data_IF_917987157247
#
_entry.id   IF_917987157247
#
_cell.length_a   1.000
_cell.length_b   1.000
_cell.length_c   1.000
_cell.angle_alpha   90.00
_cell.angle_beta   90.00
_cell.angle_gamma   90.00
#
_symmetry.space_group_name_H-M   'P 1'
#
loop_
_entity.id
_entity.type
_entity.pdbx_description
1 polymer ?
#
# COMPACT_ATOMS: atom_id res chain seq x y z
N UNK A 1 -25.71 28.96 3.07
CA UNK A 1 -25.82 27.70 2.54
C UNK A 1 -24.53 27.71 3.06
N UNK A 2 -24.32 26.79 4.02
CA UNK A 2 -22.81 26.20 4.41
C UNK A 2 -23.15 24.94 3.94
N UNK A 3 -22.00 24.91 2.56
CA UNK A 3 -21.45 23.65 2.36
C UNK A 3 -20.38 23.14 3.50
N UNK A 4 -21.24 21.97 3.83
CA UNK A 4 -20.42 21.13 5.03
C UNK A 4 -19.48 20.11 3.80
N UNK A 5 -18.25 21.16 4.12
CA UNK A 5 -17.18 20.04 3.48
C UNK A 5 -17.43 18.80 3.88
N UNK A 6 -17.18 17.79 3.65
CA UNK A 6 -17.13 16.12 3.84
C UNK A 6 -15.65 16.27 4.28
N UNK A 7 -15.13 16.54 5.08
CA UNK A 7 -13.80 16.45 5.71
C UNK A 7 -13.08 14.82 6.24
N UNK A 8 -12.59 14.33 4.75
CA UNK A 8 -12.14 12.99 5.56
C UNK A 8 -10.66 13.40 5.95
N UNK A 9 -10.50 12.47 7.28
CA UNK A 9 -9.55 12.57 7.99
C UNK A 9 -8.71 11.22 7.68
N UNK A 10 -7.40 11.35 7.35
CA UNK A 10 -6.79 9.82 7.40
C UNK A 10 -6.00 9.88 8.61
N UNK A 11 -5.85 8.66 8.90
CA UNK A 11 -5.27 8.33 10.74
C UNK A 11 -4.75 7.10 10.57
N UNK A 12 -3.75 6.73 11.67
CA UNK A 12 -3.47 5.58 11.92
C UNK A 12 -4.98 4.42 12.57
N UNK A 13 -4.97 3.18 11.85
CA UNK A 13 -5.77 2.15 11.98
C UNK A 13 -5.84 1.98 13.91
N UNK A 14 -6.88 1.86 14.44
CA UNK A 14 -6.76 1.36 15.66
C UNK A 14 -7.13 -0.49 15.90
N UNK A 15 -7.32 -0.91 16.82
CA UNK A 15 -7.64 -2.15 16.89
C UNK A 15 -9.16 -2.15 16.61
N UNK A 16 -9.78 -1.39 17.17
CA UNK A 16 -11.65 -1.15 17.19
C UNK A 16 -11.86 -0.67 15.26
N UNK A 17 -11.29 -0.75 14.64
CA UNK A 17 -11.17 -0.27 13.07
C UNK A 17 -10.96 -1.82 12.12
N UNK A 18 -10.75 -2.85 12.61
CA UNK A 18 -10.21 -4.14 12.47
C UNK A 18 -11.89 -4.59 11.41
N UNK A 19 -12.93 -4.42 12.65
CA UNK A 19 -13.97 -5.20 11.83
C UNK A 19 -14.17 -4.02 10.46
N UNK A 20 -14.25 -3.10 10.98
CA UNK A 20 -14.93 -2.43 9.66
C UNK A 20 -13.66 -2.05 8.21
N UNK A 21 -13.02 -2.56 8.21
CA UNK A 21 -11.48 -2.81 7.45
C UNK A 21 -11.75 -4.13 6.85
N UNK A 22 -12.36 -5.20 7.39
CA UNK A 22 -12.57 -6.42 7.10
C UNK A 22 -13.91 -6.26 5.97
N UNK A 23 -14.56 -5.48 6.43
CA UNK A 23 -15.89 -5.42 5.91
C UNK A 23 -16.36 -4.35 4.85
N UNK A 24 -15.01 -3.36 4.49
CA UNK A 24 -14.63 -2.39 3.22
C UNK A 24 -13.99 -3.67 2.54
N UNK A 25 -12.97 -4.46 2.73
CA UNK A 25 -12.15 -5.10 1.26
C UNK A 25 -13.43 -6.17 1.11
N UNK A 26 -14.00 -6.91 1.76
CA UNK A 26 -15.70 -7.87 1.46
C UNK A 26 -16.40 -7.36 0.49
N UNK A 27 -16.45 -5.90 0.44
CA UNK A 27 -17.65 -5.11 -0.33
C UNK A 27 -16.58 -4.55 -1.20
N UNK A 28 -15.52 -3.94 -1.07
CA UNK A 28 -14.67 -3.56 -2.60
C UNK A 28 -14.15 -4.82 -3.62
N UNK A 29 -14.08 -5.97 -2.92
CA UNK A 29 -13.59 -6.95 -3.73
C UNK A 29 -14.41 -7.97 -4.09
N UNK A 30 -14.36 -8.70 -5.44
CA UNK A 30 -15.08 -9.85 -5.75
C UNK A 30 -15.12 -11.17 -5.39
N UNK A 31 -13.93 -11.41 -4.09
CA UNK A 31 -13.34 -12.35 -3.39
C UNK A 31 -13.22 -11.75 -1.54
N UNK A 32 -12.82 -12.75 -0.91
CA UNK A 32 -12.10 -12.21 0.28
C UNK A 32 -10.77 -12.50 0.57
N UNK A 33 -10.32 -12.63 -0.53
CA UNK A 33 -8.62 -12.67 -0.56
C UNK A 33 -7.97 -11.58 -0.23
N UNK A 34 -8.16 -10.27 -0.34
CA UNK A 34 -7.33 -8.86 -0.12
C UNK A 34 -8.22 -8.92 1.79
N UNK A 35 -9.06 -9.32 2.01
CA UNK A 35 -9.40 -9.56 3.80
C UNK A 35 -8.44 -10.36 4.47
N UNK A 36 -8.18 -12.00 3.55
CA UNK A 36 -7.71 -12.22 4.52
C UNK A 36 -6.20 -12.21 4.47
N UNK A 37 -5.42 -11.45 3.28
CA UNK A 37 -4.23 -11.32 3.82
C UNK A 37 -4.14 -9.96 4.57
N UNK A 38 -5.28 -8.96 4.42
CA UNK A 38 -5.46 -8.03 5.72
C UNK A 38 -4.86 -8.57 7.27
N UNK A 39 -5.72 -9.64 7.80
CA UNK A 39 -5.72 -10.80 8.50
C UNK A 39 -4.44 -11.10 8.98
N UNK A 40 -4.02 -11.99 7.89
CA UNK A 40 -2.65 -12.61 8.33
C UNK A 40 -1.69 -11.72 8.43
N UNK A 41 -1.35 -10.12 7.40
CA UNK A 41 -0.75 -9.49 7.83
C UNK A 41 -0.57 -8.69 9.66
N UNK A 42 -1.77 -8.67 9.51
CA UNK A 42 -1.81 -7.97 11.05
C UNK A 42 -1.65 -8.68 12.38
N UNK A 43 -1.77 -10.07 11.96
CA UNK A 43 -1.30 -11.43 12.97
C UNK A 43 0.53 -11.77 12.54
N UNK A 44 1.01 -11.07 11.51
CA UNK A 44 2.40 -11.59 11.40
C UNK A 44 3.38 -10.54 12.24
N UNK A 45 4.68 -11.23 12.27
CA UNK A 45 6.05 -10.35 13.16
C UNK A 45 6.03 -9.33 12.03
N UNK A 46 5.69 -8.90 10.42
CA UNK A 46 6.42 -7.55 9.93
C UNK A 46 6.19 -6.29 10.43
N UNK A 47 6.89 -5.47 10.34
CA UNK A 47 6.37 -3.93 10.61
C UNK A 47 5.41 -3.47 9.51
N UNK A 48 4.53 -3.00 10.03
CA UNK A 48 3.27 -2.54 9.04
C UNK A 48 2.89 -0.74 9.57
N UNK A 49 2.21 -0.22 8.52
CA UNK A 49 1.66 1.10 8.39
C UNK A 49 0.04 0.51 8.36
N UNK A 50 -0.51 1.20 8.64
CA UNK A 50 -1.84 0.90 8.37
C UNK A 50 -2.95 2.17 8.50
N UNK A 51 -3.24 2.70 7.61
CA UNK A 51 -4.02 3.89 7.53
C UNK A 51 -5.62 3.72 7.19
N UNK A 52 -6.64 4.44 7.57
CA UNK A 52 -7.55 4.21 7.31
C UNK A 52 -8.28 5.88 6.90
N UNK A 53 -9.36 6.34 6.53
CA UNK A 53 -9.93 7.20 5.71
C UNK A 53 -11.08 7.21 6.39
N UNK A 54 -11.70 8.16 7.39
CA UNK A 54 -12.69 8.30 8.39
C UNK A 54 -13.60 9.53 8.03
N UNK A 55 -14.47 9.70 7.62
CA UNK A 55 -15.77 10.69 7.37
C UNK A 55 -16.97 10.19 8.01
N UNK A 56 -17.00 11.30 9.19
CA UNK A 56 -18.36 10.73 9.80
C UNK A 56 -18.36 9.69 10.82
N UNK A 57 -17.22 9.65 11.40
CA UNK A 57 -17.21 8.13 11.89
C UNK A 57 -17.02 6.84 11.48
N UNK A 58 -17.14 6.63 10.07
CA UNK A 58 -17.38 5.63 9.16
C UNK A 58 -16.17 5.56 8.56
N UNK A 59 -15.31 3.90 8.62
CA UNK A 59 -14.29 4.01 7.73
C UNK A 59 -15.01 3.85 6.14
N UNK A 60 -13.98 4.93 5.03
CA UNK A 60 -14.16 4.59 3.94
C UNK A 60 -13.57 3.97 3.29
N UNK A 61 -11.98 3.63 3.72
CA UNK A 61 -10.75 3.47 2.74
C UNK A 61 -10.35 3.20 3.85
N UNK A 62 -8.77 2.38 3.35
CA UNK A 62 -8.02 1.34 4.16
C UNK A 62 -6.57 1.59 2.88
N UNK A 63 -5.72 1.72 3.90
CA UNK A 63 -4.46 1.16 3.00
C UNK A 63 -3.03 0.44 4.05
N UNK A 64 -2.60 -0.60 3.81
CA UNK A 64 -1.89 -1.17 4.28
C UNK A 64 -0.40 -1.17 3.37
N UNK A 65 0.78 -1.03 4.30
CA UNK A 65 2.49 -1.33 3.48
C UNK A 65 2.82 -2.27 4.70
N UNK A 66 3.54 -3.05 4.42
CA UNK A 66 4.19 -4.31 4.71
C UNK A 66 5.65 -4.17 4.71
N UNK A 67 6.53 -4.93 5.88
CA UNK A 67 8.35 -4.61 5.12
C UNK A 67 8.44 -5.97 3.79
N UNK A 68 9.36 -5.99 3.10
CA UNK A 68 9.47 -6.80 2.29
C UNK A 68 10.89 -7.06 2.47
N UNK A 69 11.14 -8.10 2.12
CA UNK A 69 12.77 -8.57 1.55
C UNK A 69 13.05 -8.40 0.26
N UNK A 70 14.45 -8.14 0.50
CA UNK A 70 15.07 -7.58 -0.77
C UNK A 70 16.36 -8.88 -0.76
N UNK A 71 16.55 -9.52 -2.17
CA UNK A 71 17.43 -10.36 -2.39
C UNK A 71 18.28 -9.77 -3.86
N UNK A 72 19.83 -9.58 -3.49
CA UNK A 72 20.25 -10.33 -1.84
C UNK A 72 20.00 -9.58 -0.70
N UNK A 73 20.13 -9.98 0.41
CA UNK A 73 19.84 -9.69 1.62
C UNK A 73 20.39 -8.45 1.58
N UNK A 74 20.39 -6.88 2.33
CA UNK A 74 20.62 -5.73 2.33
C UNK A 74 19.81 -5.22 3.50
N UNK A 75 20.73 -4.31 3.61
CA UNK A 75 19.93 -3.25 4.72
C UNK A 75 19.26 -2.18 4.50
N UNK A 76 18.46 -2.54 2.92
CA UNK A 76 17.57 -1.77 2.06
C UNK A 76 16.11 -2.14 2.63
N UNK A 77 15.27 -1.42 3.46
CA UNK A 77 14.40 -1.16 4.22
C UNK A 77 13.34 -0.45 3.08
N UNK A 78 12.51 -1.68 2.47
CA UNK A 78 11.59 -1.85 1.07
C UNK A 78 10.21 -2.38 1.99
N UNK A 79 9.03 -1.23 1.55
CA UNK A 79 7.81 -1.92 2.00
C UNK A 79 7.05 -2.06 0.88
N UNK A 80 5.99 -2.84 0.70
CA UNK A 80 4.99 -3.07 -0.03
C UNK A 80 3.46 -2.24 0.31
N UNK A 81 2.95 -1.30 -0.81
CA UNK A 81 1.51 -1.04 -0.87
C UNK A 81 0.90 -2.35 -0.96
N UNK A 82 0.18 -2.81 -0.27
CA UNK A 82 -1.18 -3.83 -0.79
C UNK A 82 -1.68 -4.57 0.49
N UNK A 83 -2.68 -4.80 1.38
CA UNK A 83 -3.66 -4.18 0.35
C UNK A 83 -4.09 -2.70 0.40
N UNK A 84 -5.05 -2.47 -0.65
CA UNK A 84 -5.37 -0.51 -0.88
C UNK A 84 -7.26 -1.01 -1.02
N UNK A 85 -7.65 -0.30 -0.71
CA UNK A 85 -9.09 -0.18 -0.88
C UNK A 85 -10.35 0.58 -0.42
N UNK A 86 -11.24 1.25 -0.89
CA UNK A 86 -11.55 2.69 -0.87
C UNK A 86 -13.45 2.03 -0.86
N UNK A 87 -14.64 1.92 -0.46
CA UNK A 87 -15.81 1.95 -0.65
C UNK A 87 -16.33 1.95 -1.90
N UNK A 88 -17.02 1.21 -2.67
CA UNK A 88 -17.34 1.61 -4.21
C UNK A 88 -18.07 2.45 -4.30
N UNK A 89 -18.72 3.12 -3.12
CA UNK A 89 -19.62 4.46 -3.04
C UNK A 89 -18.56 5.66 -2.42
N UNK A 90 -17.55 5.83 -2.27
CA UNK A 90 -17.04 6.86 -2.32
C UNK A 90 -15.38 6.57 -3.22
N UNK A 91 -15.96 5.86 -4.19
CA UNK A 91 -14.31 5.97 -5.30
C UNK A 91 -14.23 7.09 -6.00
N UNK A 92 -13.61 7.30 -6.73
CA UNK A 92 -13.31 8.36 -7.49
C UNK A 92 -13.67 10.07 -7.20
N UNK A 93 -13.57 10.36 -6.10
CA UNK A 93 -13.33 11.34 -5.08
C UNK A 93 -12.44 11.63 -4.20
N UNK A 94 -10.97 11.31 -4.38
CA UNK A 94 -9.54 11.43 -4.05
C UNK A 94 -9.14 11.13 -2.94
N UNK A 95 -10.12 10.24 -2.06
CA UNK A 95 -10.11 9.08 -1.02
C UNK A 95 -8.54 8.29 -1.30
N UNK A 96 -8.69 7.79 -2.19
CA UNK A 96 -7.48 6.46 -2.31
C UNK A 96 -5.91 7.11 -2.89
N UNK A 97 -5.91 8.60 -3.56
CA UNK A 97 -4.61 9.31 -3.85
C UNK A 97 -4.31 9.85 -2.22
N UNK A 98 -5.24 10.60 -1.52
CA UNK A 98 -5.26 11.23 -0.41
C UNK A 98 -4.39 9.97 0.75
N UNK A 99 -5.08 8.59 0.59
CA UNK A 99 -4.74 7.29 1.15
C UNK A 99 -3.05 7.08 1.05
N UNK A 100 -2.51 6.92 -0.45
CA UNK A 100 -1.49 7.02 -0.63
C UNK A 100 -0.30 7.82 -0.65
N UNK A 101 -1.00 9.41 -0.70
CA UNK A 101 0.00 10.17 -0.42
C UNK A 101 0.21 10.40 1.61
N UNK A 102 -0.82 10.65 2.06
CA UNK A 102 -0.17 9.94 3.44
C UNK A 102 0.36 8.58 4.21
N UNK A 103 0.08 7.55 3.32
CA UNK A 103 0.87 6.24 3.37
C UNK A 103 2.34 6.61 3.13
N UNK A 104 2.84 7.36 2.20
CA UNK A 104 4.37 7.35 2.02
C UNK A 104 5.00 8.44 2.70
N UNK A 105 4.11 9.50 3.09
CA UNK A 105 4.66 10.51 4.61
C UNK A 105 5.00 9.35 5.72
N UNK A 106 4.28 8.55 5.92
CA UNK A 106 4.49 7.48 7.07
C UNK A 106 5.59 6.29 7.18
N UNK A 107 5.66 6.26 5.64
CA UNK A 107 6.93 5.45 5.23
C UNK A 107 8.52 6.16 5.31
N UNK A 108 8.04 7.39 4.61
CA UNK A 108 9.77 8.49 4.91
C UNK A 108 9.43 8.25 6.47
N UNK A 109 8.67 8.48 7.20
CA UNK A 109 9.06 8.83 8.56
C UNK A 109 9.93 7.69 9.16
N UNK A 110 8.96 6.90 8.77
CA UNK A 110 9.63 5.81 9.92
C UNK A 110 10.73 4.95 9.12
N UNK A 111 11.37 5.90 8.29
CA UNK A 111 13.02 5.40 7.74
C UNK A 111 13.02 4.16 6.37
N UNK A 112 11.81 3.83 5.87
CA UNK A 112 11.78 3.46 4.67
C UNK A 112 12.63 3.78 3.48
N UNK A 113 12.98 3.15 2.59
CA UNK A 113 13.96 4.01 1.37
C UNK A 113 13.18 3.58 0.32
N UNK A 114 12.40 2.64 -0.01
CA UNK A 114 11.41 2.46 -1.27
C UNK A 114 10.27 1.95 -1.03
N UNK A 115 9.22 2.20 -2.07
CA UNK A 115 7.78 1.55 -1.64
C UNK A 115 7.68 -0.03 -3.02
N UNK A 116 7.43 -0.81 -2.95
CA UNK A 116 6.73 -1.32 -4.61
C UNK A 116 5.53 -1.64 -4.23
N UNK A 117 5.02 -1.53 -5.56
CA UNK A 117 3.28 -1.73 -5.64
C UNK A 117 3.13 -1.95 -6.93
N UNK A 118 2.18 -3.40 -6.60
CA UNK A 118 1.92 -4.27 -7.91
C UNK A 118 0.53 -3.44 -8.44
N UNK A 119 0.33 -2.71 -9.38
CA UNK A 119 -1.24 -2.63 -9.14
C UNK A 119 -1.16 -1.68 -10.81
N UNK A 120 -2.29 -0.75 -10.60
CA UNK A 120 -2.89 0.15 -11.93
C UNK A 120 -1.73 0.90 -12.56
N UNK A 121 -0.89 1.03 -13.35
CA UNK A 121 0.33 1.65 -14.00
C UNK A 121 -0.22 3.34 -14.93
N UNK A 122 -1.62 3.27 -14.42
CA UNK A 122 -1.93 4.53 -15.09
C UNK A 122 -2.26 5.36 -13.48
N UNK A 123 -2.71 4.79 -12.62
CA UNK A 123 -2.53 5.38 -11.08
C UNK A 123 -1.50 5.73 -10.21
N UNK A 124 -0.81 5.08 -10.08
CA UNK A 124 0.74 4.72 -9.25
C UNK A 124 1.65 5.98 -9.86
N UNK A 125 2.26 5.90 -11.06
CA UNK A 125 3.11 7.29 -11.81
C UNK A 125 2.52 8.47 -11.21
N UNK A 126 1.50 8.51 -11.01
CA UNK A 126 0.92 10.51 -10.58
C UNK A 126 1.60 10.44 -9.26
N UNK A 127 2.12 9.79 -8.17
CA UNK A 127 2.52 9.83 -7.15
C UNK A 127 4.25 9.68 -7.31
N UNK A 128 4.62 9.43 -8.72
CA UNK A 128 6.13 9.03 -8.73
C UNK A 128 6.73 7.68 -8.78
N UNK A 129 5.62 6.82 -8.82
CA UNK A 129 5.91 5.46 -8.94
C UNK A 129 6.69 5.03 -10.45
N UNK A 130 7.71 4.39 -10.84
CA UNK A 130 8.31 4.20 -11.62
C UNK A 130 8.22 2.56 -11.98
N UNK A 131 8.61 2.08 -13.50
CA UNK A 131 8.90 0.70 -13.07
C UNK A 131 10.07 0.03 -12.52
N UNK A 132 9.63 -0.71 -11.90
CA UNK A 132 10.89 -1.13 -11.06
C UNK A 132 12.28 -2.26 -11.31
N UNK A 133 12.17 -2.50 -13.01
CA UNK A 133 13.10 -2.77 -13.41
C UNK A 133 14.25 -1.56 -13.93
N UNK A 134 13.84 -0.48 -13.61
CA UNK A 134 15.19 0.53 -14.35
C UNK A 134 15.76 0.83 -13.25
N UNK A 135 15.80 -0.03 -12.07
CA UNK A 135 16.81 0.10 -10.99
C UNK A 135 17.24 -0.96 -11.09
N UNK A 136 16.55 -1.94 -12.02
CA UNK A 136 17.22 -3.73 -11.90
C UNK A 136 16.40 -4.63 -10.83
N UNK A 137 15.28 -4.01 -10.62
CA UNK A 137 14.55 -4.63 -9.07
C UNK A 137 13.50 -5.25 -9.85
N UNK A 138 13.50 -6.50 -9.37
CA UNK A 138 12.53 -7.48 -10.16
C UNK A 138 11.21 -8.08 -8.72
N UNK A 139 10.03 -8.27 -9.58
CA UNK A 139 8.99 -9.21 -8.43
C UNK A 139 9.97 -10.67 -8.12
N UNK A 140 9.53 -11.01 -7.56
CA UNK A 140 9.41 -12.74 -7.41
C UNK A 140 8.35 -13.57 -8.55
N UNK A 141 7.36 -12.62 -8.50
CA UNK A 141 6.15 -13.37 -9.52
C UNK A 141 6.18 -12.82 -10.94
N UNK A 142 6.14 -13.31 -11.87
CA UNK A 142 6.16 -13.51 -13.03
C UNK A 142 5.15 -12.33 -13.60
N UNK A 143 5.60 -11.05 -13.45
CA UNK A 143 4.62 -10.45 -14.07
C UNK A 143 5.09 -8.78 -15.05
N UNK A 144 3.87 -8.57 -15.92
CA UNK A 144 4.61 -7.42 -16.48
C UNK A 144 4.94 -6.76 -15.97
N UNK A 145 5.98 -5.76 -16.98
CA UNK A 145 7.08 -4.29 -15.69
C UNK A 145 6.52 -3.38 -15.23
N UNK A 146 5.50 -3.48 -16.30
CA UNK A 146 4.43 -1.85 -16.10
C UNK A 146 3.81 -1.84 -15.35
N UNK A 147 3.15 -3.52 -14.23
CA UNK A 147 2.30 -3.02 -13.21
C UNK A 147 3.60 -3.36 -11.79
N UNK A 148 4.45 -3.47 -12.04
CA UNK A 148 5.24 -3.89 -10.83
C UNK A 148 6.45 -2.34 -11.08
N UNK A 149 5.95 -1.51 -10.24
CA UNK A 149 6.50 -0.08 -9.92
C UNK A 149 6.91 0.19 -8.47
N UNK A 150 8.28 1.21 -8.52
CA UNK A 150 9.04 1.48 -7.09
C UNK A 150 9.12 2.80 -7.35
N UNK A 151 9.06 3.22 -5.65
CA UNK A 151 9.24 5.08 -5.70
C UNK A 151 10.24 4.87 -4.94
N UNK A 152 11.58 5.75 -5.04
CA UNK A 152 12.56 5.88 -4.22
C UNK A 152 11.78 7.04 -3.07
N UNK A 153 11.96 6.41 -1.89
CA UNK A 153 11.52 7.88 -0.66
C UNK A 153 12.85 8.61 -0.45
N UNK A 154 13.61 8.47 -0.45
CA UNK A 154 14.93 9.02 -0.65
C UNK A 154 15.78 9.01 -2.01
N UNK A 155 16.18 10.13 -2.95
CA UNK A 155 16.84 9.99 -3.64
C UNK A 155 18.33 9.67 -4.29
N UNK A 156 18.08 8.79 -5.42
CA UNK A 156 19.60 8.26 -4.90
C UNK A 156 19.79 6.45 -4.70
N UNK A 157 18.65 6.15 -3.36
CA UNK A 157 18.86 5.18 -2.50
C UNK A 157 18.85 3.80 -3.54
N UNK A 158 18.58 3.44 -4.44
CA UNK A 158 18.33 2.68 -4.94
C UNK A 158 19.16 2.17 -5.93
N UNK A 159 19.98 3.29 -6.81
CA UNK A 159 21.11 3.09 -7.83
C UNK A 159 22.07 1.91 -7.78
N UNK A 160 22.18 1.07 -6.64
CA UNK A 160 23.13 0.17 -6.38
C UNK A 160 22.27 -1.23 -5.28
N UNK A 161 21.31 -1.07 -6.01
CA UNK A 161 20.70 -1.88 -4.83
C UNK A 161 19.92 -3.10 -6.08
N UNK A 162 20.28 -3.75 -7.40
CA UNK A 162 19.53 -4.76 -7.77
C UNK A 162 19.50 -5.79 -7.43
N UNK A 163 17.96 -6.26 -7.22
CA UNK A 163 17.42 -7.75 -6.83
C UNK A 163 16.11 -8.03 -6.92
N UNK A 164 15.59 -9.25 -6.69
CA UNK A 164 14.51 -9.55 -6.23
C UNK A 164 13.89 -8.95 -5.22
N UNK A 165 12.89 -8.48 -5.24
CA UNK A 165 11.58 -8.50 -4.23
C UNK A 165 11.03 -9.31 -3.94
N UNK A 166 10.89 -9.72 -2.25
CA UNK A 166 9.93 -11.07 -2.27
C UNK A 166 9.02 -10.82 -1.05
N UNK A 167 7.73 -11.10 -1.83
CA UNK A 167 6.38 -11.08 -0.50
C UNK A 167 6.77 -12.08 0.50
N UNK A 168 5.54 -11.48 1.54
CA UNK A 168 5.13 -12.46 2.09
C UNK A 168 4.54 -13.08 1.66
N UNK A 169 4.89 -14.86 2.67
CA UNK A 169 3.65 -16.17 1.52
C UNK A 169 2.41 -15.49 1.21
N UNK A 170 1.55 -14.92 1.97
CA UNK A 170 0.25 -14.73 2.38
C UNK A 170 -0.17 -14.15 0.96
N UNK A 171 0.58 -13.57 0.47
CA UNK A 171 0.31 -12.82 -1.02
C UNK A 171 0.41 -14.39 -1.73
N UNK A 172 0.66 -15.05 -2.01
CA UNK A 172 0.59 -16.54 -3.26
C UNK A 172 -0.91 -16.53 -3.23
N UNK A 173 -1.47 -16.37 -2.75
CA UNK A 173 -3.02 -16.34 -2.87
C UNK A 173 -4.08 -15.17 -3.58
N UNK A 174 -2.96 -14.53 -4.28
CA UNK A 174 -3.92 -13.53 -5.51
C UNK A 174 -3.28 -13.65 -6.54
#
# INVERSE_FOLDING_TARGET
YLETQNSILIRSSEPKDVSAIQTLYLEAFETDEEATIFQELRHSNLELISLVAEEECQIRGHILFSMFQHDPDSDLRITGLAPMAVLPCWQNQGIGSMLVQKGLEACRHQKFKAVVVLGHPRFYPRFGFIPSVEFGIRSEYDVSPEVFMILELKPGVLSRSPGTVKYHEVFNRI
#
